data_IF_084743288912
#
_entry.id   IF_084743288912
#
_cell.length_a   1.000
_cell.length_b   1.000
_cell.length_c   1.000
_cell.angle_alpha   90.00
_cell.angle_beta   90.00
_cell.angle_gamma   90.00
#
_symmetry.space_group_name_H-M   'P 1'
#
loop_
_entity.id
_entity.type
_entity.pdbx_description
1 polymer ?
#
# COMPACT_ATOMS: atom_id res chain seq x y z
N UNK A 1 -9.73 -20.45 -23.75
CA UNK A 1 -9.23 -20.07 -22.95
C UNK A 1 -9.27 -19.61 -21.38
N UNK A 2 -8.77 -19.81 -20.36
CA UNK A 2 -9.48 -19.86 -19.09
C UNK A 2 -9.39 -18.66 -18.92
N UNK A 3 -10.66 -18.13 -18.45
CA UNK A 3 -10.82 -16.56 -18.02
C UNK A 3 -9.96 -15.93 -16.97
N UNK A 4 -8.94 -15.34 -16.70
CA UNK A 4 -8.25 -15.11 -16.10
C UNK A 4 -8.85 -13.79 -15.36
N UNK A 5 -9.27 -14.14 -13.77
CA UNK A 5 -10.39 -13.64 -13.09
C UNK A 5 -9.27 -11.97 -12.51
N UNK A 6 -8.96 -10.78 -12.52
CA UNK A 6 -8.36 -9.97 -12.53
C UNK A 6 -8.82 -9.18 -11.33
N UNK A 7 -8.65 -9.53 -10.00
CA UNK A 7 -9.42 -8.55 -8.86
C UNK A 7 -8.58 -7.42 -8.90
N UNK A 8 -8.72 -5.96 -8.58
CA UNK A 8 -8.76 -5.13 -8.78
C UNK A 8 -9.14 -4.48 -7.37
N UNK A 9 -8.36 -3.52 -6.45
CA UNK A 9 -9.25 -3.03 -5.39
C UNK A 9 -10.09 -1.58 -6.29
N UNK A 10 -10.91 -1.08 -5.46
CA UNK A 10 -11.57 -0.05 -5.83
C UNK A 10 -10.76 1.23 -5.23
N UNK A 11 -11.29 2.33 -5.61
CA UNK A 11 -9.63 3.27 -5.36
C UNK A 11 -10.26 3.71 -4.17
N UNK A 12 -11.70 3.97 -3.89
CA UNK A 12 -12.02 4.47 -2.12
C UNK A 12 -11.77 3.16 -1.09
N UNK A 13 -11.89 1.77 -1.43
CA UNK A 13 -11.51 1.03 -0.54
C UNK A 13 -9.91 0.94 -0.45
N UNK A 14 -8.91 1.56 -1.51
CA UNK A 14 -7.34 1.67 -1.34
C UNK A 14 -7.20 2.57 0.14
N UNK A 15 -8.33 3.83 -0.34
CA UNK A 15 -8.15 5.12 0.31
C UNK A 15 -8.20 4.45 1.66
N UNK A 16 -9.35 3.58 1.89
CA UNK A 16 -9.58 3.54 3.56
C UNK A 16 -8.64 2.57 3.77
N UNK A 17 -7.93 1.16 3.29
CA UNK A 17 -7.20 0.89 3.71
C UNK A 17 -5.53 1.64 4.03
N UNK A 18 -5.46 2.90 3.34
CA UNK A 18 -4.23 3.54 3.64
C UNK A 18 -4.23 4.26 4.54
N UNK A 19 -5.44 4.51 4.99
CA UNK A 19 -5.99 5.07 6.58
C UNK A 19 -5.29 4.22 7.46
N UNK A 20 -5.59 2.88 7.75
CA UNK A 20 -5.36 2.01 8.74
C UNK A 20 -3.86 2.00 8.72
N UNK A 21 -2.84 2.30 7.88
CA UNK A 21 -1.64 2.07 7.88
C UNK A 21 -0.98 3.44 8.64
N UNK A 22 -0.05 2.83 9.76
CA UNK A 22 0.55 4.39 9.80
C UNK A 22 1.63 4.67 8.94
N UNK A 23 1.69 6.23 8.91
CA UNK A 23 2.54 6.56 7.83
C UNK A 23 3.58 6.60 8.26
N UNK A 24 5.03 6.72 7.37
CA UNK A 24 6.55 6.12 7.83
C UNK A 24 7.22 7.30 8.99
N UNK A 25 6.91 7.26 10.06
CA UNK A 25 7.24 8.00 10.78
C UNK A 25 8.75 7.79 11.26
N UNK A 26 9.99 8.46 10.19
CA UNK A 26 10.93 8.32 10.79
C UNK A 26 11.53 9.59 11.94
N UNK A 27 11.92 9.14 13.22
CA UNK A 27 11.93 9.73 14.49
C UNK A 27 13.83 9.14 14.66
N UNK A 28 14.19 10.33 15.43
CA UNK A 28 16.12 9.71 16.21
C UNK A 28 15.50 8.29 17.26
N UNK A 29 14.48 7.65 17.34
CA UNK A 29 14.21 6.70 18.05
C UNK A 29 13.93 5.31 16.96
N UNK A 30 14.22 5.69 15.39
CA UNK A 30 13.81 4.94 14.72
C UNK A 30 14.66 3.93 14.36
N UNK A 31 14.97 2.70 14.71
CA UNK A 31 15.56 1.97 14.23
C UNK A 31 15.28 1.43 12.83
N UNK A 32 16.79 1.04 12.43
CA UNK A 32 16.85 0.37 11.00
C UNK A 32 15.79 -0.27 10.22
N UNK A 33 15.24 -1.43 11.54
CA UNK A 33 14.18 -2.63 11.43
C UNK A 33 13.49 -1.74 11.26
N UNK A 34 12.63 -0.59 11.78
CA UNK A 34 11.60 -0.41 12.06
C UNK A 34 11.32 1.00 10.77
N UNK A 35 11.99 1.30 10.24
CA UNK A 35 12.27 2.13 9.23
C UNK A 35 12.35 1.28 7.52
N UNK A 36 12.45 0.11 7.57
CA UNK A 36 12.49 -0.87 6.29
C UNK A 36 11.24 -1.45 6.48
N UNK A 37 10.72 -1.48 7.87
CA UNK A 37 9.38 -2.28 7.95
C UNK A 37 8.52 -1.14 6.96
N UNK A 38 8.21 0.22 7.75
CA UNK A 38 7.64 1.26 7.33
C UNK A 38 8.11 1.71 5.89
N UNK A 39 8.92 1.65 5.50
CA UNK A 39 9.21 2.21 3.94
C UNK A 39 8.80 0.95 3.03
N UNK A 40 9.13 -0.60 3.17
CA UNK A 40 8.13 -1.49 3.01
C UNK A 40 6.63 -2.02 2.56
N UNK A 41 6.10 -1.02 3.52
CA UNK A 41 4.41 -0.76 3.57
C UNK A 41 3.96 0.40 2.94
N UNK A 42 4.99 0.94 2.64
CA UNK A 42 4.63 2.55 1.96
C UNK A 42 4.73 2.45 0.28
N UNK A 43 6.04 1.23 -0.01
CA UNK A 43 6.45 0.87 -1.66
C UNK A 43 5.04 -0.32 -1.90
N UNK A 44 4.68 -1.13 -1.15
CA UNK A 44 3.23 -1.74 -1.62
C UNK A 44 2.21 -0.82 -1.61
N UNK A 45 1.71 0.02 -1.04
CA UNK A 45 0.93 0.93 -1.01
C UNK A 45 0.68 1.97 -2.31
N UNK A 46 2.03 2.39 -2.43
CA UNK A 46 2.08 3.16 -3.92
C UNK A 46 1.95 2.35 -5.26
N UNK A 47 2.40 0.76 -4.94
CA UNK A 47 2.20 -0.13 -6.47
C UNK A 47 0.87 -0.61 -6.38
N UNK A 48 -0.08 -0.38 -5.46
CA UNK A 48 -1.69 -1.08 -5.18
C UNK A 48 -2.10 0.54 -5.66
N UNK A 49 -1.42 1.64 -5.79
CA UNK A 49 -2.35 2.45 -6.29
C UNK A 49 -1.95 3.03 -7.87
N UNK A 50 -0.94 2.44 -7.80
CA UNK A 50 -0.75 2.45 -9.85
C UNK A 50 -0.74 1.63 -10.21
N UNK A 51 -1.04 0.70 -9.93
CA UNK A 51 -1.64 -0.58 -10.75
C UNK A 51 -2.71 -1.92 -10.91
N UNK A 52 -2.93 -1.47 -9.27
CA UNK A 52 -3.82 -3.01 -8.65
C UNK A 52 -5.47 -1.59 -8.61
N UNK A 53 -5.39 -0.65 -8.40
CA UNK A 53 -6.71 -0.01 -8.06
C UNK A 53 -7.51 0.23 -9.01
N UNK A 54 -8.49 -0.35 -9.93
CA UNK A 54 -9.80 0.03 -10.82
C UNK A 54 -9.98 1.65 -10.63
N UNK A 55 -9.40 2.45 -11.02
CA UNK A 55 -10.23 3.73 -11.55
C UNK A 55 -11.56 3.36 -12.11
N UNK A 56 -12.59 3.88 -11.60
CA UNK A 56 -14.02 3.71 -12.85
C UNK A 56 -14.07 4.75 -13.84
#
# INVERSE_FOLDING_TARGET
MKEQVVVRLDEDVYRQLERTLVPPVVTNDTTGILAGYQLGVQDVLRKLRDGFTASR
#
